data_IF_780993661430
#
_entry.id   IF_780993661430
#
_cell.length_a   1.000
_cell.length_b   1.000
_cell.length_c   1.000
_cell.angle_alpha   90.00
_cell.angle_beta   90.00
_cell.angle_gamma   90.00
#
_symmetry.space_group_name_H-M   'P 1'
#
loop_
_entity.id
_entity.type
_entity.pdbx_description
1 polymer ?
#
# COMPACT_ATOMS: atom_id res chain seq x y z
N UNK A 1 -2.26 -11.60 2.11
CA UNK A 1 -1.52 -12.18 1.02
C UNK A 1 -1.19 -11.11 -0.39
N UNK A 2 -0.34 -11.27 -1.02
CA UNK A 2 -0.16 -10.62 -2.51
C UNK A 2 -0.43 -11.27 -3.16
N UNK A 3 -0.63 -10.83 -4.89
CA UNK A 3 -0.42 -11.37 -5.90
C UNK A 3 0.66 -11.38 -6.80
N UNK A 4 1.47 -12.07 -7.06
CA UNK A 4 2.67 -11.67 -7.68
C UNK A 4 2.80 -12.22 -9.39
N UNK A 5 3.66 -12.03 -10.26
CA UNK A 5 3.77 -12.92 -11.48
C UNK A 5 3.93 -14.22 -11.28
N UNK A 6 4.36 -14.60 -10.07
CA UNK A 6 4.80 -16.39 -9.90
C UNK A 6 4.16 -16.60 -9.23
N UNK A 7 2.67 -16.14 -8.40
CA UNK A 7 1.95 -16.62 -7.87
C UNK A 7 1.55 -15.70 -6.42
N UNK A 8 0.97 -16.57 -5.51
CA UNK A 8 0.52 -15.97 -4.21
C UNK A 8 1.42 -15.76 -3.50
N UNK A 9 1.63 -14.93 -2.79
CA UNK A 9 2.97 -15.10 -1.73
C UNK A 9 2.25 -14.43 -0.26
N UNK A 10 3.13 -14.49 0.38
CA UNK A 10 2.47 -13.88 2.04
C UNK A 10 3.25 -12.65 1.96
N UNK A 11 2.98 -11.60 2.41
CA UNK A 11 3.68 -10.32 2.35
C UNK A 11 4.82 -10.24 2.85
N UNK A 12 5.32 -10.89 4.38
CA UNK A 12 6.83 -11.38 4.84
C UNK A 12 7.55 -11.73 4.14
N UNK A 13 7.26 -12.79 2.64
CA UNK A 13 7.95 -12.89 1.76
C UNK A 13 8.74 -12.45 0.40
N UNK A 14 7.84 -11.15 0.71
CA UNK A 14 8.25 -9.89 -0.64
C UNK A 14 9.75 -9.42 -0.39
N UNK A 15 9.95 -9.59 -1.77
CA UNK A 15 11.43 -8.80 -1.83
C UNK A 15 11.22 -7.98 -2.76
N UNK A 16 12.51 -6.87 -2.75
CA UNK A 16 12.56 -5.57 -3.51
C UNK A 16 12.97 -5.80 -4.96
N UNK A 17 12.27 -5.66 -5.85
CA UNK A 17 12.48 -6.18 -7.15
C UNK A 17 11.42 -6.70 -7.73
N UNK A 18 10.46 -7.37 -6.72
CA UNK A 18 9.38 -8.39 -6.99
C UNK A 18 8.16 -7.26 -7.77
N UNK A 19 7.41 -7.89 -8.61
CA UNK A 19 6.10 -7.12 -9.24
C UNK A 19 4.77 -7.97 -8.45
N UNK A 20 4.14 -6.67 -7.79
CA UNK A 20 2.90 -7.01 -7.45
C UNK A 20 1.91 -6.36 -7.80
N UNK A 21 0.69 -7.41 -7.73
CA UNK A 21 -0.58 -6.63 -8.83
C UNK A 21 -0.87 -5.44 -7.99
N UNK A 22 -1.58 -4.70 -8.99
CA UNK A 22 -2.41 -3.14 -8.57
C UNK A 22 -3.57 -2.94 -9.51
N UNK A 23 -4.54 -1.97 -9.28
CA UNK A 23 -5.46 -1.91 -10.28
C UNK A 23 -5.35 -0.17 -10.66
N UNK A 24 -5.25 0.12 -11.77
CA UNK A 24 -5.02 1.24 -12.87
C UNK A 24 -6.03 1.93 -12.33
N UNK A 25 -6.12 2.97 -12.60
CA UNK A 25 -7.26 4.41 -12.60
C UNK A 25 -8.19 3.94 -13.47
N UNK A 26 -8.25 3.19 -14.52
CA UNK A 26 -9.24 2.90 -15.36
C UNK A 26 -10.02 0.97 -15.45
N UNK A 27 -9.29 0.20 -13.84
CA UNK A 27 -9.97 -0.43 -13.68
C UNK A 27 -8.49 -1.45 -14.21
N UNK A 28 -7.88 -1.51 -15.14
CA UNK A 28 -6.99 -2.67 -15.20
C UNK A 28 -6.24 -3.25 -14.52
N UNK A 29 -6.07 -4.62 -14.07
CA UNK A 29 -5.00 -5.23 -13.53
C UNK A 29 -3.48 -5.36 -14.33
N UNK A 30 -2.87 -4.52 -12.92
CA UNK A 30 -1.33 -4.37 -13.37
C UNK A 30 -0.51 -4.85 -12.53
N UNK A 31 1.07 -5.09 -13.78
CA UNK A 31 1.65 -5.28 -12.27
C UNK A 31 2.65 -4.25 -11.68
N UNK A 32 3.23 -3.58 -10.39
CA UNK A 32 4.24 -2.76 -10.12
C UNK A 32 4.94 -3.09 -9.31
N UNK A 33 6.38 -2.60 -9.51
CA UNK A 33 7.47 -3.14 -8.78
C UNK A 33 7.56 -2.33 -7.24
N UNK A 34 8.06 -3.11 -6.42
CA UNK A 34 8.37 -2.93 -5.35
C UNK A 34 9.77 -2.34 -4.87
N UNK A 35 9.84 -1.23 -4.86
CA UNK A 35 11.50 -0.44 -4.74
C UNK A 35 11.82 -0.35 -3.19
N UNK A 36 10.80 -0.52 -2.14
CA UNK A 36 11.70 0.23 -0.98
C UNK A 36 10.35 -0.80 0.00
N UNK A 37 10.82 -0.73 1.22
CA UNK A 37 9.85 -1.19 2.40
C UNK A 37 9.99 0.27 3.35
N UNK A 38 9.15 0.69 3.65
CA UNK A 38 8.55 2.26 4.57
C UNK A 38 8.68 1.68 5.89
N UNK A 39 8.01 0.14 6.18
CA UNK A 39 8.07 -0.47 7.62
C UNK A 39 8.29 -1.97 7.32
N UNK A 40 9.27 -2.75 7.79
CA UNK A 40 9.50 -4.10 7.93
C UNK A 40 9.79 -4.83 9.02
N UNK A 41 8.51 -4.46 10.17
CA UNK A 41 8.70 -5.48 11.90
C UNK A 41 7.85 -6.38 12.00
N UNK A 42 8.14 -6.96 13.29
CA UNK A 42 7.53 -8.49 13.57
C UNK A 42 7.07 -8.37 15.26
N UNK A 43 6.55 -6.70 15.44
CA UNK A 43 6.44 -6.31 16.78
C UNK A 43 4.66 -6.80 16.47
N UNK A 44 4.22 -6.31 18.03
CA UNK A 44 2.39 -6.21 17.99
C UNK A 44 2.02 -4.64 17.81
N UNK A 45 0.97 -4.59 16.91
CA UNK A 45 0.70 -3.71 16.56
C UNK A 45 -0.81 -3.70 16.34
N UNK A 46 -1.77 -2.66 16.84
CA UNK A 46 -3.12 -2.71 16.49
C UNK A 46 -3.67 -2.64 15.14
N UNK A 47 -4.86 -3.27 14.25
CA UNK A 47 -5.31 -3.55 13.57
C UNK A 47 -6.49 -3.32 13.01
N UNK A 48 -7.16 -2.66 12.27
CA UNK A 48 -8.40 -2.46 11.53
C UNK A 48 -8.62 -3.77 10.66
N UNK A 49 -9.62 -4.61 11.34
CA UNK A 49 -10.08 -5.92 10.70
C UNK A 49 -11.21 -5.45 9.10
N UNK A 50 -11.09 -5.26 8.63
CA UNK A 50 -12.86 -4.83 7.48
C UNK A 50 -12.72 -6.31 6.99
N UNK A 51 -14.38 -6.34 7.11
CA UNK A 51 -15.11 -7.85 6.39
C UNK A 51 -15.94 -7.23 5.52
N UNK A 52 -15.88 -7.17 4.01
CA UNK A 52 -16.68 -6.72 3.43
C UNK A 52 -17.94 -8.05 3.06
N UNK A 53 -19.05 -7.73 2.45
CA UNK A 53 -20.26 -8.56 2.13
C UNK A 53 -19.93 -9.65 1.54
N UNK A 54 -19.27 -9.35 0.34
CA UNK A 54 -18.75 -10.67 -0.18
C UNK A 54 -17.80 -11.84 0.17
N UNK A 55 -17.42 -11.66 1.17
CA UNK A 55 -16.57 -12.35 2.21
C UNK A 55 -14.72 -12.03 1.93
N UNK A 56 -14.89 -11.18 1.42
CA UNK A 56 -13.34 -10.37 1.49
C UNK A 56 -12.94 -9.73 2.63
N UNK A 57 -11.46 -9.47 3.56
CA UNK A 57 -11.50 -9.53 4.44
C UNK A 57 -9.78 -8.48 4.22
N UNK A 58 -9.67 -7.20 4.93
CA UNK A 58 -7.93 -6.67 4.83
C UNK A 58 -8.03 -6.74 6.16
N UNK A 59 -6.81 -6.21 6.70
CA UNK A 59 -6.12 -6.18 8.04
C UNK A 59 -4.89 -4.79 7.39
N UNK A 60 -5.16 -3.72 8.43
CA UNK A 60 -4.72 -2.98 8.18
C UNK A 60 -4.28 -2.10 9.48
N UNK A 61 -2.90 -1.31 9.54
CA UNK A 61 -2.63 -0.32 10.34
C UNK A 61 -3.90 0.76 10.44
N UNK A 62 -4.58 1.38 12.01
CA UNK A 62 -5.84 2.45 11.60
C UNK A 62 -5.65 3.65 10.88
N UNK A 63 -3.93 4.14 10.97
CA UNK A 63 -3.44 5.16 10.16
C UNK A 63 -2.73 4.99 8.88
N UNK A 64 -3.28 3.70 8.24
CA UNK A 64 -3.04 2.73 6.74
C UNK A 64 -4.16 3.22 5.41
N UNK A 65 -3.51 4.19 4.59
CA UNK A 65 -4.35 4.66 3.25
C UNK A 65 -4.97 3.53 2.93
N UNK A 66 -6.21 3.72 2.83
CA UNK A 66 -7.01 2.81 1.56
C UNK A 66 -8.25 3.73 0.94
N UNK A 67 -8.26 3.16 -0.55
CA UNK A 67 -9.35 3.62 -1.46
C UNK A 67 -11.10 3.80 -1.04
N UNK A 68 -11.43 4.75 -0.51
CA UNK A 68 -13.43 4.62 -0.15
C UNK A 68 -13.62 5.02 -1.28
N UNK A 69 -14.67 4.51 -2.14
CA UNK A 69 -15.46 4.74 -3.43
C UNK A 69 -16.35 6.41 -2.72
N UNK A 70 -16.50 6.95 -3.79
CA UNK A 70 -17.00 8.53 -3.38
C UNK A 70 -18.44 8.66 -4.60
N UNK A 71 -19.07 8.80 -3.54
CA UNK A 71 -20.73 8.43 -4.63
C UNK A 71 -20.96 7.28 -5.47
N UNK A 72 -22.85 7.90 -6.24
CA UNK A 72 -23.38 6.47 -6.35
C UNK A 72 -22.24 6.15 -7.95
N UNK A 73 -21.90 7.11 -8.80
CA UNK A 73 -20.93 6.74 -9.65
C UNK A 73 -19.85 5.57 -9.63
N UNK A 74 -19.34 5.57 -8.52
CA UNK A 74 -18.26 4.87 -8.26
C UNK A 74 -17.94 3.81 -8.16
N UNK A 75 -19.04 2.96 -8.65
CA UNK A 75 -19.15 1.06 -8.77
C UNK A 75 -19.37 0.99 -10.36
N UNK A 76 -19.51 2.27 -11.10
CA UNK A 76 -19.82 1.58 -12.47
C UNK A 76 -18.73 1.47 -13.20
N UNK A 77 -18.05 2.39 -12.60
CA UNK A 77 -15.89 2.44 -13.16
C UNK A 77 -15.25 1.45 -11.71
N UNK A 78 -14.39 0.61 -12.09
CA UNK A 78 -13.69 0.41 -10.87
C UNK A 78 -12.33 0.56 -11.12
N UNK A 79 -11.21 1.06 -10.12
CA UNK A 79 -11.71 1.97 -8.98
C UNK A 79 -12.22 3.74 -9.80
N UNK A 80 -13.43 3.78 -9.46
CA UNK A 80 -14.31 4.76 -9.79
C UNK A 80 -13.64 5.80 -9.38
N UNK A 81 -15.13 7.08 -9.65
CA UNK A 81 -14.78 8.23 -8.12
C UNK A 81 -14.29 7.96 -6.85
N UNK A 82 -13.24 8.27 -6.18
CA UNK A 82 -13.14 7.80 -4.70
C UNK A 82 -12.06 8.71 -3.63
N UNK A 83 -12.21 8.50 -2.73
CA UNK A 83 -11.12 9.34 -2.12
C UNK A 83 -9.93 8.15 -1.53
N UNK A 84 -9.03 8.99 -0.88
CA UNK A 84 -8.16 8.04 -0.20
C UNK A 84 -8.42 8.09 1.62
N UNK A 85 -8.25 7.37 2.31
CA UNK A 85 -9.18 7.53 3.98
C UNK A 85 -8.47 7.03 4.54
N UNK A 86 -8.24 6.96 5.83
CA UNK A 86 -7.58 6.28 6.92
C UNK A 86 -8.57 5.14 6.85
N UNK A 87 -7.64 4.01 7.09
CA UNK A 87 -8.54 2.75 7.49
C UNK A 87 -9.37 2.76 9.23
N UNK A 88 -9.15 3.25 9.61
CA UNK A 88 -10.14 3.57 11.17
C UNK A 88 -10.64 4.73 10.73
N UNK A 89 -10.89 5.43 9.46
CA UNK A 89 -12.00 6.08 9.27
C UNK A 89 -13.37 5.64 8.22
N UNK A 90 -12.86 4.48 7.80
CA UNK A 90 -13.78 3.42 7.38
C UNK A 90 -15.15 3.12 8.25
N UNK A 91 -16.00 3.00 7.44
CA UNK A 91 -17.28 2.46 8.83
C UNK A 91 -18.13 1.58 7.73
N UNK A 92 -19.01 0.73 8.36
CA UNK A 92 -19.82 -0.14 7.94
C UNK A 92 -20.77 1.09 7.15
N UNK A 93 -20.88 0.19 5.51
CA UNK A 93 -22.02 0.22 4.57
C UNK A 93 -20.71 1.65 3.81
N UNK A 94 -19.61 2.03 4.00
CA UNK A 94 -18.51 2.17 3.24
C UNK A 94 -18.35 0.74 2.02
N UNK A 95 -17.81 1.45 0.92
CA UNK A 95 -17.38 0.55 -0.78
C UNK A 95 -16.25 0.81 -0.88
N UNK A 96 -15.43 -0.26 -1.01
CA UNK A 96 -13.87 -0.58 -1.20
C UNK A 96 -13.40 -1.18 -2.36
N UNK A 97 -12.71 -1.04 -2.86
CA UNK A 97 -12.50 -1.61 -4.10
C UNK A 97 -11.30 -3.05 -3.94
N UNK A 98 -11.80 -4.32 -4.40
CA UNK A 98 -11.46 -5.47 -4.36
C UNK A 98 -10.95 -6.06 -5.57
N UNK A 99 -9.82 -7.13 -5.89
CA UNK A 99 -9.84 -7.66 -6.97
C UNK A 99 -10.79 -9.10 -6.71
N UNK A 100 -11.34 -9.03 -7.88
CA UNK A 100 -12.27 -10.70 -7.73
C UNK A 100 -11.48 -11.88 -8.15
N UNK A 101 -11.65 -12.82 -7.01
CA UNK A 101 -10.28 -13.87 -6.91
C UNK A 101 -10.74 -14.98 -8.18
N UNK A 102 -11.88 -15.15 -9.00
CA UNK A 102 -11.79 -16.01 -9.89
C UNK A 102 -11.76 -14.71 -11.39
N UNK A 103 -12.45 -14.38 -11.33
CA UNK A 103 -12.16 -12.94 -12.90
C UNK A 103 -11.41 -12.36 -13.25
N UNK A 104 -10.29 -12.49 -11.72
CA UNK A 104 -9.37 -11.38 -12.15
C UNK A 104 -9.66 -9.70 -12.42
N UNK A 105 -10.67 -9.13 -12.39
CA UNK A 105 -11.34 -7.89 -12.43
C UNK A 105 -11.56 -6.88 -10.97
N UNK A 106 -11.56 -5.76 -11.29
CA UNK A 106 -12.12 -5.10 -10.04
C UNK A 106 -13.39 -5.03 -9.79
N UNK A 107 -13.65 -5.12 -8.43
CA UNK A 107 -15.02 -5.17 -7.96
C UNK A 107 -15.07 -3.96 -6.85
N UNK A 108 -16.29 -3.59 -6.65
CA UNK A 108 -16.94 -2.50 -5.20
C UNK A 108 -17.03 -3.43 -4.61
N UNK A 109 -16.84 -3.68 -3.03
CA UNK A 109 -17.49 -4.44 -2.28
C UNK A 109 -18.03 -3.48 -0.46
N UNK A 110 -19.12 -3.62 -0.53
CA UNK A 110 -19.38 -2.97 1.13
C UNK A 110 -18.78 -3.58 2.24
N UNK A 111 -18.51 -2.65 3.06
CA UNK A 111 -18.18 -3.05 4.53
C UNK A 111 -18.76 -3.83 5.25
N UNK A 112 -19.09 -4.65 5.66
CA UNK A 112 -20.18 -5.30 6.59
C UNK A 112 -19.72 -5.13 8.12
N UNK A 113 -18.33 -5.32 8.57
CA UNK A 113 -17.94 -5.25 9.55
C UNK A 113 -16.21 -4.45 10.12
N UNK A 114 -16.26 -3.66 10.94
CA UNK A 114 -15.04 -2.82 11.20
C UNK A 114 -14.69 -3.20 12.67
N UNK A 115 -13.34 -4.07 12.77
CA UNK A 115 -13.31 -4.67 14.16
C UNK A 115 -11.78 -4.48 14.04
N UNK A 116 -11.27 -3.85 15.64
CA UNK A 116 -9.98 -3.83 16.24
C UNK A 116 -9.47 -5.15 16.28
N UNK A 117 -8.02 -5.34 16.00
CA UNK A 117 -7.54 -6.53 16.78
C UNK A 117 -5.97 -6.39 16.90
N UNK A 118 -5.18 -6.92 17.77
CA UNK A 118 -4.08 -6.81 17.90
C UNK A 118 -3.21 -7.81 17.12
N UNK A 119 -2.15 -7.92 16.47
CA UNK A 119 -1.11 -8.96 15.49
C UNK A 119 0.00 -8.44 15.82
N UNK A 120 0.80 -9.43 15.51
CA UNK A 120 1.92 -9.22 15.21
C UNK A 120 2.80 -8.75 13.95
N UNK A 121 3.71 -8.21 13.85
CA UNK A 121 3.94 -7.98 11.80
C UNK A 121 3.35 -7.35 11.62
N UNK A 122 3.85 -5.68 11.31
CA UNK A 122 3.50 -4.72 10.12
C UNK A 122 4.55 -4.28 8.97
N UNK A 123 4.20 -4.41 7.92
CA UNK A 123 4.60 -4.48 6.51
C UNK A 123 3.91 -3.45 6.13
N UNK A 124 5.35 -2.45 5.24
CA UNK A 124 4.73 -1.63 4.13
C UNK A 124 5.52 -1.44 3.34
N UNK A 125 5.09 -2.52 1.93
CA UNK A 125 6.04 -2.12 1.03
C UNK A 125 5.89 -0.98 -0.13
N UNK A 126 6.81 -0.61 -0.78
CA UNK A 126 6.38 0.94 -1.83
C UNK A 126 6.33 0.26 -2.81
N UNK A 127 5.47 0.62 -3.76
CA UNK A 127 5.91 0.18 -5.29
C UNK A 127 5.68 1.04 -5.94
N UNK A 128 5.87 0.79 -7.45
CA UNK A 128 6.13 2.23 -8.50
C UNK A 128 4.84 3.22 -8.56
N UNK A 129 3.82 2.19 -8.88
CA UNK A 129 2.28 2.88 -8.79
C UNK A 129 2.23 3.52 -7.25
N UNK A 130 2.25 3.73 -5.92
CA UNK A 130 2.04 3.92 -4.92
C UNK A 130 0.95 3.01 -4.19
N UNK A 131 0.38 1.57 -5.09
CA UNK A 131 -0.80 1.13 -4.15
C UNK A 131 -0.33 -0.29 -4.74
N UNK A 132 -1.28 -1.10 -4.17
CA UNK A 132 -0.70 -2.57 -4.36
C UNK A 132 -2.35 -3.26 -3.62
N UNK A 133 -2.44 -4.49 -4.44
CA UNK A 133 -3.20 -5.64 -3.93
C UNK A 133 -3.00 -5.61 -2.55
N UNK A 134 -3.55 -6.06 -1.41
CA UNK A 134 -3.10 -7.03 -0.16
C UNK A 134 -4.33 -7.44 0.22
N UNK A 135 -4.61 -9.13 0.56
CA UNK A 135 -5.48 -9.86 0.84
C UNK A 135 -7.01 -9.24 -0.31
N UNK A 136 -6.63 -9.52 -1.34
CA UNK A 136 -7.31 -8.85 -2.88
C UNK A 136 -7.88 -7.65 -2.41
N UNK A 137 -7.68 -6.72 -1.65
CA UNK A 137 -7.91 -5.28 -0.96
C UNK A 137 -7.20 -4.46 -2.03
N UNK A 138 -7.67 -3.39 -2.40
CA UNK A 138 -6.82 -2.25 -3.02
C UNK A 138 -6.43 -1.24 -2.44
N UNK A 139 -5.40 -0.90 -2.06
CA UNK A 139 -4.81 -0.37 -0.37
C UNK A 139 -3.33 1.00 -0.77
N UNK A 140 -3.20 1.26 -0.33
CA UNK A 140 -2.32 2.86 -0.50
C UNK A 140 -0.76 1.91 -0.40
N UNK A 141 0.35 2.38 -0.67
CA UNK A 141 1.52 2.12 0.08
C UNK A 141 2.14 2.48 1.42
N UNK A 142 1.04 4.06 1.50
CA UNK A 142 1.51 4.79 2.96
C UNK A 142 0.46 4.94 3.88
N UNK A 143 1.07 5.25 4.94
CA UNK A 143 0.29 5.65 6.08
C UNK A 143 0.38 7.16 6.12
N UNK A 144 -0.36 7.41 6.98
CA UNK A 144 -0.59 8.80 7.68
C UNK A 144 0.42 9.04 7.96
N UNK A 145 0.98 10.56 7.80
CA UNK A 145 1.97 11.34 8.43
C UNK A 145 0.85 12.50 8.48
N UNK A 146 1.41 14.10 9.58
CA UNK A 146 0.27 14.94 9.94
C UNK A 146 0.79 15.83 8.64
N UNK A 147 1.93 15.95 7.57
CA UNK A 147 1.67 16.46 6.29
C UNK A 147 1.03 15.57 5.10
N UNK A 148 1.08 14.15 5.32
CA UNK A 148 0.94 13.34 3.99
C UNK A 148 -0.89 13.53 4.09
N UNK A 149 -1.75 13.61 5.47
CA UNK A 149 -3.18 14.21 5.27
C UNK A 149 -3.77 14.84 4.76
N UNK A 150 -2.82 16.14 4.63
CA UNK A 150 -2.59 17.48 4.50
C UNK A 150 -3.10 17.40 2.62
N UNK A 151 -2.09 16.75 1.76
CA UNK A 151 -1.40 17.13 0.42
C UNK A 151 -2.32 15.91 0.09
N UNK A 152 -2.23 14.64 0.55
CA UNK A 152 -3.24 13.77 -0.12
C UNK A 152 -1.92 12.51 -0.64
N UNK A 153 -2.42 11.46 -0.68
CA UNK A 153 -1.82 10.39 -1.09
C UNK A 153 -1.15 10.78 -2.63
N UNK A 154 -1.89 10.97 -3.36
CA UNK A 154 -0.94 11.47 -4.71
C UNK A 154 -0.07 12.24 -4.63
N UNK A 155 0.21 13.32 -4.02
CA UNK A 155 0.78 14.22 -4.07
C UNK A 155 1.99 13.48 -3.00
N UNK A 156 1.69 12.70 -2.27
CA UNK A 156 2.94 11.80 -1.44
C UNK A 156 3.71 10.74 -2.34
N UNK A 157 2.76 10.36 -3.27
CA UNK A 157 3.79 9.25 -4.05
C UNK A 157 4.34 9.86 -5.79
N UNK A 158 3.63 10.79 -6.16
CA UNK A 158 4.72 11.98 -7.14
C UNK A 158 5.50 12.10 -6.75
N UNK A 159 5.77 12.91 -5.62
CA UNK A 159 6.14 13.98 -5.29
C UNK A 159 7.05 14.15 -4.24
N UNK A 160 6.68 13.75 -3.22
CA UNK A 160 7.42 12.76 -1.60
C UNK A 160 8.83 11.93 -2.04
N UNK A 161 7.79 10.82 -2.46
CA UNK A 161 8.61 9.71 -2.56
C UNK A 161 8.93 9.74 -4.49
N UNK A 162 9.33 10.39 -5.51
CA UNK A 162 9.89 10.45 -6.73
C UNK A 162 11.03 10.36 -6.49
N UNK A 163 12.22 11.78 -5.30
CA UNK A 163 13.33 11.09 -5.37
C UNK A 163 13.63 9.39 -4.95
N UNK A 164 12.87 8.94 -4.37
CA UNK A 164 13.46 7.95 -3.93
C UNK A 164 12.84 6.72 -5.20
N UNK A 165 11.88 7.16 -6.00
CA UNK A 165 11.54 6.31 -6.70
C UNK A 165 13.07 6.13 -8.33
N UNK A 166 13.21 7.50 -8.69
CA UNK A 166 14.51 7.69 -9.27
C UNK A 166 15.77 7.32 -8.84
N UNK A 167 15.87 7.01 -7.64
CA UNK A 167 17.37 6.81 -7.13
C UNK A 167 17.36 5.07 -7.69
N UNK A 168 15.77 4.41 -7.07
CA UNK A 168 16.01 2.95 -7.80
C UNK A 168 15.90 2.91 -8.92
N UNK A 169 15.17 3.38 -10.05
CA UNK A 169 15.46 2.94 -10.89
C UNK A 169 16.83 3.13 -11.97
N UNK A 170 17.48 4.77 -11.16
CA UNK A 170 19.17 4.91 -11.43
C UNK A 170 19.70 3.83 -10.86
N UNK A 171 20.12 2.64 -10.39
CA UNK A 171 20.48 2.21 -9.43
C UNK A 171 20.70 0.61 -10.27
N UNK A 172 19.29 0.34 -10.89
CA UNK A 172 18.72 -0.91 -11.21
C UNK A 172 19.45 -0.52 -12.31
N UNK A 173 18.77 -0.01 -13.55
CA UNK A 173 19.52 0.69 -14.19
C UNK A 173 20.84 0.34 -14.58
N UNK A 174 21.75 0.94 -13.46
CA UNK A 174 23.16 1.55 -13.73
C UNK A 174 24.20 -0.16 -13.25
N UNK A 175 23.32 -0.84 -12.43
CA UNK A 175 23.60 -2.20 -11.75
C UNK A 175 23.32 -3.48 -13.00
N UNK A 176 22.85 -3.06 -13.84
CA UNK A 176 21.63 -4.16 -14.49
C UNK A 176 20.76 -4.75 -13.51
N UNK A 177 20.00 -5.04 -13.76
CA UNK A 177 19.29 -6.37 -12.92
C UNK A 177 19.62 -7.25 -11.99
N UNK A 178 21.34 -7.53 -12.41
CA UNK A 178 22.11 -8.56 -11.47
C UNK A 178 22.17 -8.31 -9.52
N UNK A 179 21.87 -7.06 -9.38
CA UNK A 179 21.60 -6.21 -7.83
C UNK A 179 20.55 -7.44 -7.47
N UNK A 180 20.94 -8.45 -6.95
CA UNK A 180 20.43 -9.21 -5.34
C UNK A 180 19.40 -8.26 -4.57
N UNK A 181 18.27 -9.01 -4.28
CA UNK A 181 17.24 -8.52 -3.98
C UNK A 181 17.95 -7.86 -2.32
N UNK A 182 18.80 -8.38 -1.55
CA UNK A 182 20.08 -7.62 -0.51
C UNK A 182 20.59 -6.62 -0.69
N UNK A 183 21.29 -6.59 -1.85
CA UNK A 183 21.87 -5.36 -2.25
C UNK A 183 21.50 -3.84 -2.25
N UNK A 184 19.45 -4.59 -2.90
CA UNK A 184 18.61 -3.18 -3.25
C UNK A 184 18.39 -3.27 -2.02
N UNK A 185 17.56 -4.23 -0.78
CA UNK A 185 17.38 -3.55 0.42
C UNK A 185 18.37 -2.78 1.20
N UNK A 186 19.96 -3.40 1.34
CA UNK A 186 21.54 -2.44 1.62
C UNK A 186 21.40 -0.94 1.15
N UNK A 187 20.72 -0.81 -0.07
CA UNK A 187 21.23 0.49 -0.89
C UNK A 187 19.27 1.29 -0.46
N UNK A 188 18.34 0.55 0.11
CA UNK A 188 17.23 1.28 0.63
C UNK A 188 16.59 1.41 1.30
N UNK A 189 17.31 0.51 2.59
CA UNK A 189 17.23 0.41 3.55
C UNK A 189 18.38 1.16 5.03
N UNK A 190 18.33 1.81 5.38
CA UNK A 190 19.00 2.29 6.57
C UNK A 190 18.82 1.21 8.09
N UNK A 191 19.59 0.85 8.76
CA UNK A 191 19.83 -0.57 9.34
C UNK A 191 18.87 -0.54 10.34
N UNK A 192 17.82 0.39 10.43
CA UNK A 192 16.59 0.24 11.43
C UNK A 192 15.20 -0.28 11.54
N UNK A 193 15.09 -0.70 10.52
CA UNK A 193 13.44 -1.50 9.82
C UNK A 193 12.52 -0.33 9.66
N UNK A 194 13.04 0.75 9.29
CA UNK A 194 12.36 2.12 8.61
C UNK A 194 13.45 2.24 7.74
N UNK A 195 12.56 3.14 6.85
CA UNK A 195 13.29 3.63 5.34
C UNK A 195 13.76 5.00 6.12
N UNK A 196 14.90 5.70 5.96
CA UNK A 196 15.61 6.40 6.25
C UNK A 196 15.18 7.71 6.21
N UNK A 197 14.72 7.82 4.38
CA UNK A 197 13.28 8.46 4.17
C UNK A 197 12.27 8.99 4.52
N UNK A 198 11.48 8.04 5.12
CA UNK A 198 10.40 8.32 6.32
C UNK A 198 11.13 9.17 7.77
N UNK A 199 12.20 8.76 7.87
CA UNK A 199 13.17 9.52 9.15
C UNK A 199 13.44 11.00 9.09
N UNK A 200 13.78 11.16 7.47
CA UNK A 200 13.32 12.62 7.31
C UNK A 200 12.68 13.34 7.66
N UNK A 201 11.11 12.21 7.04
CA UNK A 201 10.26 13.68 7.24
C UNK A 201 9.37 13.63 8.72
N UNK A 202 10.04 12.74 9.72
CA UNK A 202 9.88 12.55 11.16
C UNK A 202 10.27 14.06 11.66
N UNK A 203 10.99 14.52 11.20
CA UNK A 203 12.05 15.79 11.97
C UNK A 203 11.25 17.22 11.45
N UNK A 204 10.91 16.69 10.51
CA UNK A 204 9.53 18.12 10.39
C UNK A 204 8.47 18.07 11.25
N UNK A 205 8.10 16.89 12.37
CA UNK A 205 7.02 16.91 13.10
C UNK A 205 7.20 17.56 14.20
N UNK A 206 8.81 17.61 14.67
CA UNK A 206 9.07 18.23 15.84
C UNK A 206 9.18 19.79 15.52
N UNK A 207 9.56 20.29 14.48
CA UNK A 207 9.23 21.97 14.23
C UNK A 207 8.26 22.74 14.83
N UNK A 208 6.70 22.19 14.65
CA UNK A 208 5.24 22.61 14.88
C UNK A 208 4.51 21.94 16.17
N UNK A 209 5.40 21.61 17.42
CA UNK A 209 4.72 21.70 18.33
C UNK A 209 5.20 22.08 19.42
#
# INVERSE_FOLDING_TARGET
>A
MLVTRSGRIRIEHLEIGDEVADITSQGQLVYSKVYAWLRKDNLYHTFVRLTTVNGGQSVLTPNHLIFRALGNNACTRCPGHHEVVLANHIRVGDTIFLLDKVKMVCQCATVATVELLTAKGAYAPATMSGSLLVDNTLVSCYTSYWFFDFVGHYFVDRVVFAPLKIFYVVITNLFQADTSAATLEAFMHAKEGALWYVDFWKIFRSAIA
#
